data_IF_950196344491
#
_entry.id   IF_950196344491
#
_cell.length_a   1.000
_cell.length_b   1.000
_cell.length_c   1.000
_cell.angle_alpha   90.00
_cell.angle_beta   90.00
_cell.angle_gamma   90.00
#
_symmetry.space_group_name_H-M   'P 1'
#
loop_
_entity.id
_entity.type
_entity.pdbx_description
1 polymer ?
#
# COMPACT_ATOMS: atom_id res chain seq x y z
N UNK A 1 -75.47 -15.89 7.67
CA UNK A 1 -74.76 -16.68 6.42
C UNK A 1 -73.68 -15.58 5.93
N UNK A 2 -72.83 -16.10 5.67
CA UNK A 2 -70.84 -16.18 4.71
C UNK A 2 -70.72 -14.17 4.77
N UNK A 3 -69.40 -14.44 5.08
CA UNK A 3 -68.52 -14.26 4.56
C UNK A 3 -68.44 -13.23 3.13
N UNK A 4 -67.43 -12.06 3.09
CA UNK A 4 -66.08 -12.29 2.84
C UNK A 4 -65.62 -10.77 3.28
N UNK A 5 -64.11 -10.94 3.21
CA UNK A 5 -63.52 -9.62 4.04
C UNK A 5 -62.57 -9.05 2.51
N UNK A 6 -61.85 -7.68 2.66
CA UNK A 6 -61.52 -7.03 1.90
C UNK A 6 -59.86 -7.32 0.94
N UNK A 7 -60.31 -6.39 0.56
CA UNK A 7 -58.50 -5.56 -0.21
C UNK A 7 -58.08 -4.72 -1.24
N UNK A 8 -57.92 -3.93 -1.01
CA UNK A 8 -57.17 -3.00 -2.31
C UNK A 8 -56.15 -3.59 -2.43
N UNK A 9 -55.32 -3.40 -3.92
CA UNK A 9 -54.36 -3.62 -4.39
C UNK A 9 -53.16 -2.59 -3.88
N UNK A 10 -51.92 -3.61 -3.47
CA UNK A 10 -51.16 -2.20 -3.40
C UNK A 10 -50.01 -3.11 -3.98
N UNK A 11 -49.74 -2.04 -5.26
CA UNK A 11 -48.40 -2.25 -6.19
C UNK A 11 -47.08 -1.79 -4.91
N UNK A 12 -46.59 -2.88 -5.09
CA UNK A 12 -45.86 -2.09 -4.18
C UNK A 12 -44.32 -3.46 -4.01
N UNK A 13 -43.32 -4.02 -4.54
CA UNK A 13 -41.90 -4.30 -4.55
C UNK A 13 -42.23 -5.74 -4.62
N UNK A 14 -42.26 -6.86 -5.24
CA UNK A 14 -41.38 -7.93 -4.98
C UNK A 14 -40.26 -7.74 -4.74
N UNK A 15 -39.62 -8.30 -4.00
CA UNK A 15 -38.30 -8.25 -2.91
C UNK A 15 -37.97 -9.84 -3.86
N UNK A 16 -36.93 -10.12 -4.63
CA UNK A 16 -35.81 -11.26 -4.52
C UNK A 16 -34.89 -11.02 -3.64
N UNK A 17 -34.33 -11.93 -3.43
CA UNK A 17 -34.27 -13.31 -3.30
C UNK A 17 -33.17 -13.74 -2.08
N UNK A 18 -33.83 -15.14 -1.00
CA UNK A 18 -33.02 -15.28 -0.25
C UNK A 18 -32.54 -16.41 -0.29
N UNK A 19 -31.07 -16.61 -0.27
CA UNK A 19 -30.06 -17.60 -0.06
C UNK A 19 -29.68 -19.03 -0.09
N UNK A 20 -29.27 -19.82 0.38
CA UNK A 20 -27.70 -20.04 0.10
C UNK A 20 -27.05 -21.02 0.34
N UNK A 21 -25.74 -21.14 -0.52
CA UNK A 21 -24.24 -22.46 -0.24
C UNK A 21 -23.03 -21.87 -0.94
N UNK A 22 -22.54 -21.78 0.17
CA UNK A 22 -20.68 -21.91 0.07
C UNK A 22 -19.82 -21.09 -1.00
N UNK A 23 -19.56 -20.27 -0.52
CA UNK A 23 -18.17 -19.69 -0.30
C UNK A 23 -17.51 -18.49 0.31
N UNK A 24 -16.87 -18.96 1.43
CA UNK A 24 -15.64 -18.06 2.41
C UNK A 24 -15.20 -16.99 1.17
N UNK A 25 -15.03 -15.61 1.76
CA UNK A 25 -13.89 -15.60 1.56
C UNK A 25 -12.89 -14.67 0.27
N UNK A 26 -13.47 -13.77 -0.92
CA UNK A 26 -11.93 -13.18 -1.08
C UNK A 26 -12.58 -11.81 -1.44
N UNK A 27 -13.59 -11.14 -0.81
CA UNK A 27 -12.90 -9.43 -0.82
C UNK A 27 -11.65 -8.93 -0.66
N UNK A 28 -11.04 -9.57 -1.53
CA UNK A 28 -9.38 -8.95 -1.33
C UNK A 28 -9.33 -9.11 -3.26
N UNK A 29 -9.39 -8.19 -3.72
CA UNK A 29 -8.58 -7.73 -4.77
C UNK A 29 -9.62 -6.77 -5.56
N UNK A 30 -10.19 -5.38 -4.85
CA UNK A 30 -10.42 -4.13 -5.45
C UNK A 30 -9.61 -3.56 -4.37
N UNK A 31 -9.02 -3.31 -3.94
CA UNK A 31 -7.30 -2.14 -3.15
C UNK A 31 -7.34 -1.41 -4.86
N UNK A 32 -7.84 -0.09 -4.72
CA UNK A 32 -8.00 0.43 -6.02
C UNK A 32 -6.30 0.75 -5.70
N UNK A 33 -5.42 -0.30 -7.33
CA UNK A 33 -4.40 -0.31 -7.63
C UNK A 33 -3.92 1.11 -7.69
N UNK A 34 -4.46 2.24 -7.14
CA UNK A 34 -3.47 3.30 -7.22
C UNK A 34 -2.45 2.63 -7.56
N UNK A 35 -1.43 3.10 -9.15
CA UNK A 35 -0.33 3.45 -9.44
C UNK A 35 0.75 4.48 -8.65
N UNK A 36 0.81 4.18 -7.14
CA UNK A 36 1.64 4.36 -6.72
C UNK A 36 2.74 4.11 -6.49
N UNK A 37 3.48 5.54 -7.56
CA UNK A 37 4.62 5.09 -8.28
C UNK A 37 5.84 4.71 -7.30
N UNK A 38 6.89 4.49 -7.79
CA UNK A 38 8.23 3.07 -7.66
C UNK A 38 8.49 3.75 -6.44
N UNK A 39 8.24 4.89 -5.89
CA UNK A 39 8.74 5.61 -4.46
C UNK A 39 8.06 5.35 -3.61
N UNK A 40 6.50 5.26 -3.89
CA UNK A 40 5.46 4.59 -2.45
C UNK A 40 5.98 3.03 -2.50
N UNK A 41 6.26 2.00 -3.44
CA UNK A 41 6.49 1.13 -3.34
C UNK A 41 7.92 1.45 -2.09
N UNK A 42 8.74 1.81 -1.95
CA UNK A 42 9.99 2.48 -1.41
C UNK A 42 9.62 2.67 0.00
N UNK A 43 8.47 3.64 0.00
CA UNK A 43 7.71 3.67 1.00
C UNK A 43 7.42 2.68 2.13
N UNK A 44 6.60 2.02 1.57
CA UNK A 44 5.67 1.10 1.94
C UNK A 44 6.76 -0.47 2.04
N UNK A 45 7.76 -0.64 1.50
CA UNK A 45 8.77 -1.43 1.90
C UNK A 45 9.58 -0.57 3.25
N UNK A 46 10.56 0.47 3.41
CA UNK A 46 10.50 1.27 4.56
C UNK A 46 9.67 1.26 5.86
N UNK A 47 8.65 1.12 5.91
CA UNK A 47 7.57 1.40 6.91
C UNK A 47 7.16 0.23 7.07
N UNK A 48 7.54 -1.53 6.67
CA UNK A 48 7.41 -2.68 6.56
C UNK A 48 9.33 -3.16 7.36
N UNK A 49 10.26 -2.36 6.88
CA UNK A 49 11.75 -2.61 7.31
C UNK A 49 12.62 -2.28 8.32
N UNK A 50 12.19 -0.74 8.68
CA UNK A 50 12.72 -0.41 9.62
C UNK A 50 11.78 0.93 9.94
N UNK A 51 10.43 0.08 10.83
CA UNK A 51 9.16 1.45 11.02
C UNK A 51 9.92 3.01 11.61
N UNK A 52 10.82 2.72 12.60
CA UNK A 52 12.10 3.54 13.29
C UNK A 52 12.14 4.21 12.27
N UNK A 53 12.61 4.16 10.84
CA UNK A 53 12.67 5.40 9.89
C UNK A 53 12.10 6.21 9.78
N UNK A 54 11.87 7.63 9.91
CA UNK A 54 11.21 8.21 9.61
C UNK A 54 11.08 9.04 8.26
N UNK A 55 10.18 8.37 7.67
CA UNK A 55 10.16 8.90 5.88
C UNK A 55 8.51 8.92 5.89
N UNK A 56 8.65 10.36 5.41
CA UNK A 56 7.77 11.91 4.81
C UNK A 56 7.49 10.36 3.27
N UNK A 57 5.71 11.01 2.85
CA UNK A 57 5.39 10.79 2.04
C UNK A 57 5.96 10.75 1.08
N UNK A 58 6.27 10.66 -0.18
CA UNK A 58 7.01 10.90 -1.27
C UNK A 58 5.81 12.42 -2.10
N UNK A 59 7.09 13.16 -1.77
CA UNK A 59 6.14 14.47 -2.43
C UNK A 59 7.26 14.47 -3.89
N UNK A 60 6.43 14.92 -5.28
CA UNK A 60 7.30 15.50 -6.41
C UNK A 60 8.18 14.38 -6.61
N UNK A 61 8.27 13.61 -6.95
CA UNK A 61 9.31 12.33 -7.29
C UNK A 61 10.43 12.46 -5.98
N UNK A 62 10.21 12.41 -5.07
CA UNK A 62 11.45 12.26 -3.84
C UNK A 62 11.12 11.74 -2.88
N UNK A 63 11.24 10.61 -1.96
CA UNK A 63 11.21 10.49 -0.73
C UNK A 63 12.30 11.04 0.18
N UNK A 64 12.30 11.50 1.54
CA UNK A 64 12.59 11.79 2.52
C UNK A 64 12.84 11.13 3.46
N UNK A 65 13.58 10.67 4.21
CA UNK A 65 13.98 9.74 4.96
C UNK A 65 15.24 9.91 6.17
N UNK A 66 15.01 9.98 7.10
CA UNK A 66 15.09 10.06 8.76
C UNK A 66 15.80 9.37 9.69
N UNK A 67 16.69 8.99 9.89
CA UNK A 67 16.89 8.37 11.68
C UNK A 67 18.14 9.06 12.41
N UNK A 68 17.53 8.88 13.69
CA UNK A 68 18.77 9.79 14.76
C UNK A 68 19.07 11.16 13.95
N UNK A 69 18.63 12.09 13.58
CA UNK A 69 19.38 12.92 13.52
C UNK A 69 20.18 12.91 11.59
N UNK A 70 20.32 11.51 11.05
CA UNK A 70 20.91 11.55 9.44
C UNK A 70 19.83 11.87 8.77
N UNK A 71 19.39 12.50 8.20
CA UNK A 71 18.64 12.32 6.84
C UNK A 71 19.04 12.20 5.42
N UNK A 72 18.14 11.65 4.52
CA UNK A 72 19.03 11.36 2.91
C UNK A 72 17.69 11.27 2.60
N UNK A 73 17.89 11.32 0.90
CA UNK A 73 16.53 11.71 -0.11
C UNK A 73 16.49 11.23 -1.02
N UNK A 74 16.09 10.12 -1.23
CA UNK A 74 15.87 9.04 -2.57
C UNK A 74 15.03 9.56 -3.29
N UNK A 75 14.85 9.81 -4.83
CA UNK A 75 14.53 9.96 -6.19
C UNK A 75 14.44 8.93 -7.23
N UNK A 76 13.44 9.06 -7.68
CA UNK A 76 13.30 7.77 -8.69
C UNK A 76 13.75 8.03 -10.10
N UNK A 77 14.93 7.46 -10.82
CA UNK A 77 15.66 7.66 -12.28
C UNK A 77 14.58 7.59 -12.96
N UNK A 78 13.40 8.26 -13.74
CA UNK A 78 12.60 7.74 -14.58
C UNK A 78 13.34 7.32 -15.56
N UNK A 79 14.34 7.88 -16.39
CA UNK A 79 15.42 7.11 -16.98
C UNK A 79 15.87 6.17 -17.09
N UNK A 80 17.26 6.00 -16.10
CA UNK A 80 17.33 4.39 -15.37
C UNK A 80 16.05 3.62 -15.21
N UNK A 81 15.24 4.38 -14.56
CA UNK A 81 13.82 3.23 -14.16
C UNK A 81 14.40 2.50 -12.82
N UNK A 82 15.35 3.32 -11.77
CA UNK A 82 15.34 2.80 -10.59
C UNK A 82 15.92 4.09 -9.51
N UNK A 83 15.95 3.87 -8.43
CA UNK A 83 16.30 4.68 -7.15
C UNK A 83 17.51 4.89 -6.94
N UNK A 84 17.72 6.34 -6.89
CA UNK A 84 18.74 6.90 -6.85
C UNK A 84 18.95 8.16 -5.27
N UNK A 85 19.92 8.02 -4.85
CA UNK A 85 20.02 9.25 -4.07
C UNK A 85 20.19 10.38 -4.46
N UNK A 86 19.23 11.40 -4.00
CA UNK A 86 19.31 13.38 -4.36
C UNK A 86 21.00 13.42 -4.53
N UNK A 87 21.51 13.31 -4.12
CA UNK A 87 22.83 13.42 -3.79
C UNK A 87 24.04 12.91 -4.76
N UNK A 88 23.55 11.71 -5.90
CA UNK A 88 24.10 11.33 -6.74
C UNK A 88 24.71 9.91 -6.55
N UNK A 89 24.12 9.00 -5.52
CA UNK A 89 24.49 7.85 -5.57
C UNK A 89 23.33 6.90 -5.93
N UNK A 90 23.77 5.46 -6.77
CA UNK A 90 22.19 4.16 -7.10
C UNK A 90 21.81 3.76 -5.78
N UNK A 91 20.54 3.46 -5.74
CA UNK A 91 20.43 2.59 -4.99
C UNK A 91 19.71 1.15 -5.68
N UNK A 92 19.39 1.30 -7.45
CA UNK A 92 18.46 0.06 -7.77
C UNK A 92 17.48 0.33 -8.37
N UNK A 93 16.93 -0.58 -9.19
CA UNK A 93 15.26 -0.41 -9.46
C UNK A 93 14.18 -0.89 -8.38
N UNK A 94 14.91 -1.96 -7.74
CA UNK A 94 14.59 -2.70 -6.52
C UNK A 94 13.98 -1.85 -5.08
N UNK A 95 12.82 -2.03 -5.05
CA UNK A 95 12.43 -1.11 -3.54
C UNK A 95 12.69 -1.95 -2.41
N UNK A 96 12.67 -3.31 -2.46
CA UNK A 96 13.37 -3.51 -1.29
C UNK A 96 15.03 -3.82 -0.55
N UNK A 97 15.68 -3.78 -1.99
CA UNK A 97 16.94 -3.57 -1.61
C UNK A 97 17.25 -1.94 -1.86
N UNK A 98 16.17 -1.08 -2.25
CA UNK A 98 17.27 0.50 -1.78
C UNK A 98 15.96 0.31 -0.32
N UNK A 99 15.05 -0.22 0.03
CA UNK A 99 14.92 0.51 1.51
C UNK A 99 16.35 -0.28 2.72
N UNK A 100 17.13 -1.81 1.92
CA UNK A 100 17.87 -2.52 3.06
C UNK A 100 19.08 -1.15 2.66
N UNK A 101 19.17 -0.49 2.16
CA UNK A 101 20.54 0.47 1.57
C UNK A 101 20.15 1.94 1.94
N UNK A 102 19.09 1.68 2.30
CA UNK A 102 18.82 3.23 2.87
C UNK A 102 18.75 3.45 4.40
N UNK A 103 18.61 2.34 5.08
CA UNK A 103 18.17 1.69 6.26
C UNK A 103 20.01 1.43 6.65
N UNK A 104 20.73 1.16 5.94
CA UNK A 104 22.04 0.78 5.69
C UNK A 104 22.63 2.16 6.01
N UNK A 105 22.67 3.23 5.04
CA UNK A 105 23.22 4.42 5.17
C UNK A 105 22.54 5.07 6.26
N UNK A 106 21.49 5.01 6.84
CA UNK A 106 21.03 5.58 7.86
C UNK A 106 21.89 4.96 9.34
N UNK A 107 22.22 4.20 9.27
CA UNK A 107 22.71 3.20 10.41
C UNK A 107 21.59 2.43 10.94
N UNK A 108 20.23 2.55 10.56
CA UNK A 108 18.95 1.79 11.36
C UNK A 108 19.09 0.47 11.12
N UNK A 109 18.55 0.31 12.53
CA UNK A 109 18.35 -1.55 11.95
C UNK A 109 17.49 -2.24 11.61
N UNK A 110 17.94 -2.19 10.34
CA UNK A 110 16.57 -2.94 9.27
C UNK A 110 16.21 -3.86 9.50
N UNK A 111 15.03 -4.86 9.76
CA UNK A 111 14.60 -6.45 9.89
C UNK A 111 15.44 -7.01 8.51
N UNK A 112 16.60 -7.68 8.38
CA UNK A 112 17.30 -8.28 7.66
C UNK A 112 16.43 -9.41 7.54
N UNK A 113 16.29 -9.79 6.34
CA UNK A 113 15.45 -11.45 6.42
C UNK A 113 16.43 -12.75 6.49
N UNK A 114 17.48 -12.17 7.43
CA UNK A 114 18.08 -12.82 8.24
C UNK A 114 17.81 -13.55 9.42
N UNK A 115 17.03 -14.09 9.53
CA UNK A 115 16.22 -14.93 10.89
C UNK A 115 16.14 -16.05 10.31
N UNK A 116 16.72 -17.54 9.90
CA UNK A 116 16.21 -19.01 9.59
C UNK A 116 16.90 -19.35 9.40
#
# INVERSE_FOLDING_TARGET
>A
MSRSRPRPDPAGACAAVTEPMGEPMAASDELPRVRRGPLYSLYAALRRRAPQVSAAPPEDSALRVGYRGRTATVVWDGDLGQYAWESGGQLGPDAEKAAELVAWALDAPATSPSDG
#
